data_IF_062895041199
#
_entry.id   IF_062895041199
#
_cell.length_a   1.000
_cell.length_b   1.000
_cell.length_c   1.000
_cell.angle_alpha   90.00
_cell.angle_beta   90.00
_cell.angle_gamma   90.00
#
_symmetry.space_group_name_H-M   'P 1'
#
loop_
_entity.id
_entity.type
_entity.pdbx_description
1 polymer ?
#
# COMPACT_ATOMS: atom_id res chain seq x y z
N UNK A 1 17.59 8.43 -21.27
CA UNK A 1 15.79 8.48 -20.78
C UNK A 1 15.90 6.91 -21.19
N UNK A 2 15.53 5.33 -20.85
CA UNK A 2 15.63 4.41 -21.09
C UNK A 2 14.34 4.37 -21.29
N UNK A 3 13.67 4.03 -22.26
CA UNK A 3 12.37 3.83 -23.16
C UNK A 3 12.69 2.72 -22.35
N UNK A 4 11.24 2.13 -21.43
CA UNK A 4 10.80 1.09 -20.85
C UNK A 4 10.58 -0.15 -22.18
N UNK A 5 11.15 -0.15 -23.20
CA UNK A 5 10.99 -2.02 -23.92
C UNK A 5 12.03 -2.56 -24.15
N UNK A 6 11.75 -3.80 -23.93
CA UNK A 6 13.01 -4.51 -24.44
C UNK A 6 12.65 -5.78 -25.60
N UNK A 7 13.17 -6.12 -25.95
CA UNK A 7 13.32 -7.36 -27.11
C UNK A 7 13.24 -8.70 -26.70
N UNK A 8 12.51 -9.33 -26.53
CA UNK A 8 13.08 -10.98 -26.02
C UNK A 8 12.90 -11.78 -26.97
N UNK A 9 13.61 -13.01 -26.47
CA UNK A 9 13.30 -14.23 -28.02
C UNK A 9 12.75 -15.47 -26.73
N UNK A 10 11.40 -16.00 -27.24
CA UNK A 10 10.31 -17.33 -26.88
C UNK A 10 11.08 -18.38 -27.18
N UNK A 11 11.54 -19.27 -25.96
CA UNK A 11 11.42 -20.38 -26.47
C UNK A 11 10.64 -21.46 -26.15
N UNK A 12 10.32 -22.95 -26.75
CA UNK A 12 9.43 -23.90 -26.47
C UNK A 12 8.17 -23.74 -26.37
N UNK A 13 7.32 -24.83 -26.04
CA UNK A 13 6.01 -25.42 -27.06
C UNK A 13 5.13 -24.88 -25.98
N UNK A 14 5.18 -24.41 -24.70
CA UNK A 14 3.81 -24.21 -23.41
C UNK A 14 2.83 -22.93 -24.08
N UNK A 15 3.36 -22.34 -25.22
CA UNK A 15 2.96 -20.92 -25.21
C UNK A 15 2.11 -21.27 -26.78
N UNK A 16 2.49 -22.59 -26.95
CA UNK A 16 1.69 -23.25 -28.57
C UNK A 16 0.30 -23.23 -28.58
N UNK A 17 -0.46 -22.84 -29.40
CA UNK A 17 -0.20 -22.11 -30.64
C UNK A 17 0.36 -20.74 -30.86
N UNK A 18 0.24 -19.90 -29.50
CA UNK A 18 0.29 -18.51 -30.18
C UNK A 18 1.77 -18.19 -30.17
N UNK A 19 2.60 -18.63 -29.72
CA UNK A 19 3.99 -18.31 -29.63
C UNK A 19 4.82 -19.92 -29.91
N UNK A 20 5.74 -19.90 -31.09
CA UNK A 20 6.56 -21.03 -31.56
C UNK A 20 5.36 -22.04 -32.21
N UNK A 21 4.48 -21.54 -33.10
CA UNK A 21 3.63 -22.62 -33.97
C UNK A 21 4.05 -23.82 -34.59
N UNK A 22 5.72 -23.47 -34.97
CA UNK A 22 6.11 -24.94 -35.67
C UNK A 22 6.49 -25.62 -35.08
N UNK A 23 6.78 -25.29 -33.46
CA UNK A 23 7.75 -26.46 -32.39
C UNK A 23 7.35 -27.43 -32.03
N UNK A 24 7.80 -28.57 -32.52
CA UNK A 24 7.06 -30.00 -31.94
C UNK A 24 8.48 -30.66 -31.35
N UNK A 25 8.08 -31.71 -30.42
CA UNK A 25 8.91 -32.56 -29.71
C UNK A 25 9.36 -33.28 -30.27
N UNK A 26 9.25 -33.86 -31.70
CA UNK A 26 9.50 -34.75 -32.83
C UNK A 26 10.55 -33.84 -33.77
N UNK A 27 10.83 -32.78 -34.01
CA UNK A 27 11.26 -32.34 -34.91
C UNK A 27 12.49 -31.32 -34.41
N UNK A 28 13.62 -30.52 -35.24
CA UNK A 28 14.48 -29.99 -34.43
C UNK A 28 14.02 -28.64 -34.10
N UNK A 29 14.48 -27.83 -33.08
CA UNK A 29 13.82 -26.73 -32.38
C UNK A 29 13.90 -25.90 -33.19
N UNK A 30 12.79 -25.04 -33.72
CA UNK A 30 12.31 -24.25 -34.47
C UNK A 30 12.78 -22.94 -34.26
N UNK A 31 13.42 -21.89 -35.22
CA UNK A 31 13.79 -20.66 -34.78
C UNK A 31 12.94 -19.41 -33.47
N UNK A 32 13.38 -18.96 -32.65
CA UNK A 32 12.64 -18.58 -31.59
C UNK A 32 11.60 -17.59 -31.91
N UNK A 33 10.83 -17.20 -31.53
CA UNK A 33 9.86 -16.01 -31.91
C UNK A 33 10.27 -14.58 -31.02
N UNK A 34 10.21 -13.93 -31.86
CA UNK A 34 11.25 -12.40 -31.23
C UNK A 34 9.43 -11.56 -30.30
N UNK A 35 9.94 -10.99 -29.48
CA UNK A 35 8.42 -10.79 -28.47
C UNK A 35 9.35 -8.66 -28.43
N UNK A 36 8.33 -7.66 -28.44
CA UNK A 36 8.56 -6.78 -27.87
C UNK A 36 7.84 -6.76 -26.37
N UNK A 37 8.49 -6.48 -25.38
CA UNK A 37 7.99 -6.65 -23.68
C UNK A 37 8.07 -4.88 -23.75
N UNK A 38 7.26 -4.12 -22.86
CA UNK A 38 7.13 -3.21 -21.80
C UNK A 38 7.31 -3.45 -20.77
N UNK A 39 8.58 -3.47 -20.44
CA UNK A 39 9.21 -3.69 -18.51
C UNK A 39 8.69 -2.81 -17.55
N UNK A 40 7.93 -3.16 -16.39
CA UNK A 40 7.16 -3.30 -15.69
C UNK A 40 8.21 -2.42 -14.92
N UNK A 41 9.10 -3.28 -14.38
CA UNK A 41 10.34 -2.74 -13.52
C UNK A 41 11.49 -2.55 -14.55
N UNK A 42 11.77 -0.98 -14.72
CA UNK A 42 12.80 -0.39 -14.69
C UNK A 42 13.90 -0.60 -14.40
N UNK A 43 15.25 -1.50 -14.64
CA UNK A 43 16.16 -2.38 -14.14
C UNK A 43 17.25 -0.72 -13.76
N UNK A 44 16.61 0.14 -13.27
CA UNK A 44 17.29 1.39 -12.34
C UNK A 44 16.32 2.12 -11.28
N UNK A 45 17.33 2.54 -10.36
CA UNK A 45 16.77 3.95 -9.37
C UNK A 45 15.61 4.49 -9.72
N UNK A 46 14.48 3.66 -9.46
CA UNK A 46 13.38 5.03 -9.57
C UNK A 46 13.27 5.66 -8.46
N UNK A 47 13.62 7.11 -8.17
CA UNK A 47 13.58 7.96 -7.19
C UNK A 47 12.08 7.68 -6.30
N UNK A 48 12.36 7.30 -5.07
CA UNK A 48 11.21 7.84 -4.08
C UNK A 48 10.34 8.41 -4.19
N UNK A 49 10.14 9.82 -5.43
CA UNK A 49 9.41 11.06 -4.98
C UNK A 49 8.92 10.24 -6.20
N UNK A 50 8.83 9.35 -7.60
CA UNK A 50 8.16 9.40 -8.31
C UNK A 50 6.91 7.78 -8.00
N UNK A 51 6.36 7.89 -7.54
CA UNK A 51 5.38 6.48 -7.37
C UNK A 51 5.14 6.50 -9.13
N UNK A 52 5.95 5.15 -9.50
CA UNK A 52 5.63 4.44 -10.30
C UNK A 52 3.83 4.21 -10.34
N UNK A 53 3.13 4.68 -11.33
CA UNK A 53 1.56 4.22 -10.88
C UNK A 53 2.11 2.29 -11.11
N UNK A 54 0.94 1.49 -10.42
CA UNK A 54 1.02 0.52 -10.66
C UNK A 54 0.23 -0.03 -11.78
N UNK A 55 1.33 -0.78 -12.21
CA UNK A 55 0.57 -1.28 -14.02
C UNK A 55 -0.30 -2.37 -13.65
N UNK A 56 -1.50 -2.00 -14.31
CA UNK A 56 -2.37 -2.77 -13.89
C UNK A 56 -2.41 -3.96 -15.32
N UNK A 57 -2.41 -5.10 -14.28
CA UNK A 57 -2.60 -6.25 -15.37
C UNK A 57 -3.89 -6.38 -15.83
N UNK A 58 -4.30 -6.60 -17.17
CA UNK A 58 -5.44 -7.77 -17.59
C UNK A 58 -5.53 -9.08 -17.77
N UNK A 59 -6.99 -9.42 -17.97
CA UNK A 59 -6.99 -10.64 -17.95
C UNK A 59 -6.83 -10.87 -19.70
N UNK A 60 -5.99 -12.01 -19.70
CA UNK A 60 -5.38 -12.08 -21.29
C UNK A 60 -3.94 -11.74 -21.69
N UNK A 61 -3.63 -10.65 -21.49
CA UNK A 61 -2.21 -10.50 -21.08
C UNK A 61 -0.93 -11.64 -21.42
N UNK A 62 -0.19 -11.38 -21.94
CA UNK A 62 0.82 -12.55 -21.68
C UNK A 62 2.02 -11.08 -20.88
N UNK A 63 2.40 -12.03 -20.26
CA UNK A 63 3.36 -11.54 -19.24
C UNK A 63 5.02 -12.14 -19.24
N UNK A 64 5.56 -12.18 -18.83
CA UNK A 64 7.15 -12.19 -18.30
C UNK A 64 7.17 -12.15 -17.26
N UNK A 65 7.78 -13.33 -16.45
CA UNK A 65 8.14 -12.85 -14.50
C UNK A 65 8.87 -14.15 -14.44
N UNK A 66 9.43 -13.75 -13.00
CA UNK A 66 10.78 -14.55 -12.77
C UNK A 66 9.83 -15.99 -12.13
N UNK A 67 10.13 -17.21 -12.86
CA UNK A 67 9.92 -18.36 -12.23
C UNK A 67 9.38 -18.36 -10.57
N UNK A 68 8.45 -19.12 -9.74
CA UNK A 68 8.21 -19.10 -8.76
C UNK A 68 9.52 -19.96 -7.85
N UNK A 69 9.87 -21.52 -8.70
CA UNK A 69 10.74 -22.06 -8.35
C UNK A 69 12.50 -22.00 -8.32
N UNK A 70 12.67 -21.10 -9.74
CA UNK A 70 13.62 -20.71 -9.96
C UNK A 70 13.81 -19.11 -10.18
N UNK A 71 14.55 -18.41 -9.33
CA UNK A 71 14.35 -16.94 -9.40
C UNK A 71 15.81 -16.78 -10.38
N UNK A 72 16.33 -17.16 -10.92
CA UNK A 72 17.14 -16.74 -12.03
C UNK A 72 16.48 -17.41 -13.11
N UNK A 73 15.35 -17.70 -13.45
CA UNK A 73 14.88 -18.30 -14.76
C UNK A 73 13.74 -17.51 -15.05
N UNK A 74 13.18 -17.35 -16.44
CA UNK A 74 12.02 -16.52 -16.83
C UNK A 74 11.22 -17.35 -17.39
N UNK A 75 9.54 -16.76 -17.39
CA UNK A 75 8.44 -17.67 -18.04
C UNK A 75 7.88 -16.49 -18.75
N UNK A 76 7.16 -17.29 -19.73
CA UNK A 76 6.17 -16.07 -20.26
C UNK A 76 4.80 -17.07 -20.44
N UNK A 77 4.10 -16.53 -20.08
CA UNK A 77 2.40 -17.29 -19.65
C UNK A 77 1.32 -16.36 -19.97
N UNK A 78 0.46 -16.88 -20.07
CA UNK A 78 -1.04 -15.65 -20.71
C UNK A 78 -1.83 -15.77 -18.78
N UNK A 79 -2.09 -14.25 -18.62
CA UNK A 79 -2.44 -14.04 -17.23
C UNK A 79 -4.53 -14.30 -17.91
N UNK A 80 -4.64 -15.79 -17.23
CA UNK A 80 -6.20 -16.30 -17.03
C UNK A 80 -7.05 -15.83 -15.66
N UNK A 81 -6.58 -15.21 -14.62
CA UNK A 81 -7.07 -14.74 -13.45
C UNK A 81 -6.19 -13.78 -12.92
N UNK A 82 -7.60 -12.69 -12.53
CA UNK A 82 -6.97 -11.50 -11.65
C UNK A 82 -7.01 -11.90 -10.31
N UNK A 83 -6.62 -10.70 -9.11
CA UNK A 83 -7.64 -10.73 -7.66
C UNK A 83 -8.54 -10.94 -7.86
N UNK A 84 -8.98 -11.65 -7.12
CA UNK A 84 -11.09 -12.04 -6.68
C UNK A 84 -11.36 -12.77 -7.60
N UNK A 85 -10.73 -13.12 -8.96
CA UNK A 85 -11.24 -14.72 -9.83
C UNK A 85 -11.29 -15.73 -8.70
N UNK A 86 -12.03 -16.49 -9.30
CA UNK A 86 -12.08 -18.14 -8.80
C UNK A 86 -12.26 -19.02 -10.44
N UNK A 87 -10.72 -19.75 -9.85
CA UNK A 87 -10.28 -20.37 -11.08
C UNK A 87 -10.74 -22.00 -10.89
N UNK A 88 -10.71 -22.85 -12.00
CA UNK A 88 -10.88 -24.18 -11.50
C UNK A 88 -9.34 -24.83 -12.13
N UNK A 89 -8.68 -25.29 -11.13
CA UNK A 89 -7.61 -25.80 -12.09
C UNK A 89 -7.63 -27.08 -12.61
N UNK A 90 -6.71 -27.76 -13.62
CA UNK A 90 -6.73 -28.74 -14.71
C UNK A 90 -6.53 -29.81 -13.74
N UNK A 91 -6.69 -30.89 -13.96
CA UNK A 91 -6.99 -32.25 -13.01
C UNK A 91 -5.01 -32.52 -12.60
N UNK A 92 -5.07 -32.65 -11.45
CA UNK A 92 -3.76 -33.12 -10.43
C UNK A 92 -3.23 -32.03 -10.06
N UNK A 93 -3.79 -30.88 -9.63
CA UNK A 93 -3.42 -30.15 -8.71
C UNK A 93 -3.29 -30.32 -7.99
N UNK A 94 -2.07 -29.89 -6.77
CA UNK A 94 -1.89 -30.33 -5.33
C UNK A 94 -2.91 -30.00 -4.61
N UNK A 95 -3.94 -29.06 -4.99
CA UNK A 95 -5.47 -28.70 -4.03
C UNK A 95 -5.69 -29.55 -4.44
N UNK A 96 -6.30 -31.27 -4.87
CA UNK A 96 -7.28 -31.41 -4.95
C UNK A 96 -7.88 -31.21 -6.07
N UNK A 97 -8.45 -32.36 -6.76
CA UNK A 97 -9.06 -32.66 -8.01
C UNK A 97 -10.47 -31.77 -8.02
N UNK A 98 -11.06 -30.85 -8.79
CA UNK A 98 -12.14 -30.03 -8.67
C UNK A 98 -12.00 -29.19 -7.58
N UNK A 99 -11.37 -28.85 -6.82
CA UNK A 99 -10.57 -27.16 -5.88
C UNK A 99 -10.86 -26.10 -6.54
N UNK A 100 -11.46 -25.36 -6.54
CA UNK A 100 -11.49 -24.18 -7.46
C UNK A 100 -10.56 -23.21 -6.11
N UNK A 101 -9.75 -22.37 -7.09
CA UNK A 101 -8.93 -21.44 -6.35
C UNK A 101 -9.45 -20.04 -6.60
N UNK A 102 -9.32 -19.31 -5.11
CA UNK A 102 -9.99 -17.86 -5.11
C UNK A 102 -8.32 -16.92 -5.33
N UNK A 103 -8.21 -16.36 -6.26
CA UNK A 103 -7.09 -15.61 -6.36
C UNK A 103 -6.92 -14.49 -5.57
N UNK A 104 -5.97 -14.39 -4.72
CA UNK A 104 -5.48 -13.47 -3.55
C UNK A 104 -5.08 -12.42 -4.31
N UNK A 105 -5.11 -11.00 -3.26
CA UNK A 105 -4.94 -9.72 -3.37
C UNK A 105 -2.99 -9.83 -3.97
N UNK A 106 -3.00 -8.83 -4.82
CA UNK A 106 -1.72 -9.37 -5.50
C UNK A 106 -1.19 -10.28 -6.16
N UNK A 107 -1.96 -11.12 -6.36
CA UNK A 107 -1.39 -12.21 -7.31
C UNK A 107 -1.97 -12.67 -8.56
N UNK A 108 -1.37 -13.27 -9.26
CA UNK A 108 -2.65 -13.13 -10.46
C UNK A 108 -2.38 -15.27 -10.82
N UNK A 109 -3.11 -15.61 -12.05
CA UNK A 109 -3.01 -17.20 -12.34
C UNK A 109 -2.98 -16.95 -13.35
N UNK A 110 -1.65 -17.78 -14.04
CA UNK A 110 -0.85 -18.11 -15.30
C UNK A 110 -0.98 -19.16 -16.35
N UNK A 111 -1.68 -19.27 -17.28
CA UNK A 111 -1.22 -20.45 -17.62
C UNK A 111 -0.64 -20.31 -19.34
N UNK A 112 0.17 -21.69 -19.66
CA UNK A 112 0.51 -21.62 -21.08
C UNK A 112 -0.49 -22.07 -22.08
N UNK A 113 -1.12 -21.54 -23.22
CA UNK A 113 -1.41 -21.96 -24.45
C UNK A 113 -1.58 -23.05 -24.69
N UNK A 114 -0.95 -24.27 -24.64
CA UNK A 114 -0.80 -25.37 -25.19
C UNK A 114 -1.68 -26.02 -24.10
N UNK A 115 -2.92 -26.42 -24.42
CA UNK A 115 -4.10 -27.07 -24.03
C UNK A 115 -3.07 -28.78 -23.47
N UNK A 116 -2.52 -28.85 -22.60
CA UNK A 116 -1.68 -30.08 -22.21
C UNK A 116 -1.10 -29.75 -20.95
N UNK A 117 -0.54 -30.15 -19.39
CA UNK A 117 -0.02 -30.06 -18.69
C UNK A 117 1.21 -30.74 -18.73
N UNK A 118 1.18 -31.55 -19.33
CA UNK A 118 2.84 -32.00 -19.41
C UNK A 118 3.85 -31.38 -20.31
N UNK A 119 3.40 -30.02 -21.04
CA UNK A 119 3.80 -29.22 -21.79
C UNK A 119 3.99 -27.84 -21.45
N UNK A 120 3.83 -27.88 -20.14
CA UNK A 120 3.25 -26.30 -19.54
C UNK A 120 3.71 -26.55 -18.24
N UNK A 121 4.86 -26.16 -17.72
CA UNK A 121 4.89 -25.67 -16.05
C UNK A 121 4.59 -24.27 -15.84
N UNK A 122 2.76 -24.25 -15.04
CA UNK A 122 2.34 -22.87 -14.75
C UNK A 122 1.61 -22.97 -13.35
N UNK A 123 0.63 -22.26 -13.18
CA UNK A 123 -0.49 -22.06 -12.21
C UNK A 123 -0.67 -23.28 -11.99
N UNK A 124 -1.24 -24.32 -12.98
CA UNK A 124 -1.73 -25.60 -12.64
C UNK A 124 -0.54 -26.73 -11.58
N UNK A 125 0.42 -26.09 -11.37
CA UNK A 125 1.30 -26.82 -10.62
C UNK A 125 1.86 -25.97 -9.46
N UNK A 126 2.02 -25.16 -9.60
CA UNK A 126 2.60 -24.10 -8.71
C UNK A 126 1.50 -23.00 -7.68
N UNK A 127 0.06 -23.01 -8.35
CA UNK A 127 -0.63 -21.98 -7.90
C UNK A 127 -0.72 -20.59 -8.48
N UNK A 128 -1.01 -19.66 -7.76
CA UNK A 128 -1.19 -18.32 -8.24
C UNK A 128 0.11 -17.47 -7.55
N UNK A 129 0.32 -16.76 -8.50
CA UNK A 129 1.81 -16.26 -8.61
C UNK A 129 1.61 -14.80 -8.45
N UNK A 130 2.37 -14.09 -7.09
CA UNK A 130 2.96 -12.76 -6.95
C UNK A 130 3.23 -11.66 -8.32
N UNK A 131 1.95 -10.36 -8.18
CA UNK A 131 2.24 -9.74 -9.75
C UNK A 131 3.62 -9.06 -9.29
N UNK A 132 4.45 -9.20 -8.41
CA UNK A 132 5.59 -8.22 -7.99
C UNK A 132 6.67 -9.10 -8.54
N UNK A 133 6.51 -10.63 -9.27
CA UNK A 133 7.18 -10.97 -10.36
C UNK A 133 7.79 -10.99 -11.90
N UNK A 134 6.09 -10.01 -11.94
CA UNK A 134 5.59 -9.67 -13.47
C UNK A 134 7.08 -8.73 -13.43
N UNK A 135 7.56 -9.37 -14.62
CA UNK A 135 8.86 -7.88 -15.25
C UNK A 135 8.49 -7.37 -16.10
N UNK A 136 7.71 -8.06 -16.97
CA UNK A 136 7.17 -7.05 -18.09
C UNK A 136 5.95 -7.63 -18.85
N UNK A 137 5.17 -6.85 -19.75
CA UNK A 137 3.97 -7.56 -20.68
C UNK A 137 4.05 -7.33 -22.14
N UNK A 138 4.03 -8.52 -22.70
CA UNK A 138 4.25 -8.61 -23.76
C UNK A 138 3.37 -7.92 -24.76
N UNK A 139 3.99 -6.94 -25.66
CA UNK A 139 3.10 -5.97 -26.63
C UNK A 139 2.66 -6.98 -28.17
N UNK A 140 3.75 -7.06 -28.65
CA UNK A 140 4.37 -7.21 -30.07
C UNK A 140 4.71 -8.38 -30.26
N UNK A 141 4.24 -9.32 -31.22
CA UNK A 141 5.62 -10.56 -31.82
C UNK A 141 5.77 -10.07 -33.07
N UNK A 142 7.20 -10.55 -33.31
CA UNK A 142 7.48 -10.36 -34.69
C UNK A 142 7.87 -12.16 -35.34
N UNK A 143 6.74 -11.82 -36.42
CA UNK A 143 6.43 -12.76 -37.63
C UNK A 143 7.48 -12.40 -38.22
N UNK A 144 8.03 -13.52 -38.96
CA UNK A 144 9.02 -14.37 -39.97
C UNK A 144 8.01 -13.66 -41.22
N UNK A 145 8.97 -12.70 -41.94
CA UNK A 145 8.02 -12.73 -43.60
C UNK A 145 7.00 -12.02 -43.30
N UNK A 146 6.70 -11.23 -42.16
CA UNK A 146 6.01 -9.98 -41.97
C UNK A 146 6.73 -8.62 -42.19
N UNK A 147 6.57 -7.36 -42.42
CA UNK A 147 7.43 -6.00 -42.41
C UNK A 147 6.99 -5.42 -40.93
N UNK A 148 5.85 -5.44 -40.45
CA UNK A 148 6.05 -5.19 -39.41
C UNK A 148 5.23 -5.88 -38.04
N UNK A 149 5.54 -5.56 -36.84
CA UNK A 149 4.99 -6.63 -35.79
C UNK A 149 3.58 -6.45 -35.66
N UNK A 150 3.39 -7.72 -34.93
CA UNK A 150 1.59 -8.13 -34.93
C UNK A 150 1.52 -7.78 -32.95
N UNK A 151 0.77 -6.81 -33.30
CA UNK A 151 0.38 -6.24 -31.70
C UNK A 151 -0.68 -7.13 -31.08
N UNK A 152 -0.32 -7.41 -29.87
CA UNK A 152 -1.44 -7.88 -29.63
C UNK A 152 -2.56 -7.08 -29.01
N UNK A 153 -3.53 -7.52 -29.42
CA UNK A 153 -5.01 -7.20 -28.53
C UNK A 153 -5.05 -7.32 -26.86
N UNK A 154 -5.30 -6.30 -26.30
CA UNK A 154 -5.44 -6.28 -24.85
C UNK A 154 -6.98 -6.77 -24.52
N UNK A 155 -8.10 -6.81 -25.75
CA UNK A 155 -9.53 -7.05 -25.09
C UNK A 155 -9.63 -7.74 -25.54
N UNK A 156 -8.54 -8.71 -26.84
CA UNK A 156 -8.90 -10.19 -26.89
C UNK A 156 -8.67 -11.35 -26.46
N UNK A 157 -9.41 -11.86 -25.32
CA UNK A 157 -8.85 -12.81 -24.90
C UNK A 157 -9.52 -14.39 -24.84
N UNK A 158 -9.10 -14.89 -26.17
CA UNK A 158 -9.62 -16.61 -26.42
C UNK A 158 -8.94 -17.73 -26.07
N UNK A 159 -8.99 -17.47 -24.69
CA UNK A 159 -8.13 -18.56 -23.82
C UNK A 159 -8.67 -19.68 -24.02
N UNK A 160 -7.53 -20.70 -23.54
CA UNK A 160 -8.47 -22.12 -23.51
C UNK A 160 -9.58 -22.17 -22.14
N UNK A 161 -8.81 -21.90 -21.36
CA UNK A 161 -9.68 -21.33 -19.70
C UNK A 161 -10.79 -20.83 -19.77
N UNK A 162 -10.94 -19.82 -21.15
CA UNK A 162 -12.39 -19.18 -21.10
C UNK A 162 -13.01 -19.56 -21.51
N UNK A 163 -12.23 -20.32 -23.15
CA UNK A 163 -13.58 -21.80 -23.55
C UNK A 163 -14.09 -22.90 -22.69
N UNK A 164 -13.10 -23.27 -21.54
CA UNK A 164 -13.57 -24.01 -20.85
C UNK A 164 -14.54 -23.57 -19.60
N UNK A 165 -14.99 -22.70 -19.86
CA UNK A 165 -15.41 -21.81 -18.42
C UNK A 165 -14.91 -22.08 -17.13
N UNK A 166 -14.07 -22.31 -16.89
CA UNK A 166 -12.57 -22.94 -15.73
C UNK A 166 -12.56 -21.62 -15.07
N UNK A 167 -13.06 -20.16 -15.11
CA UNK A 167 -12.76 -18.80 -14.61
C UNK A 167 -14.14 -18.32 -14.07
N UNK A 168 -14.21 -17.99 -13.31
CA UNK A 168 -15.65 -17.06 -12.79
C UNK A 168 -14.46 -16.07 -12.21
N UNK A 169 -15.23 -14.79 -13.40
CA UNK A 169 -14.37 -13.35 -12.59
C UNK A 169 -15.11 -13.05 -11.37
N UNK A 170 -14.37 -12.00 -10.67
CA UNK A 170 -15.07 -10.93 -9.82
C UNK A 170 -15.60 -11.71 -8.47
N UNK A 171 -15.68 -13.30 -8.35
CA UNK A 171 -16.34 -13.82 -6.87
C UNK A 171 -15.99 -13.21 -5.82
N UNK A 172 -14.91 -12.54 -5.60
CA UNK A 172 -14.55 -12.13 -4.18
C UNK A 172 -14.00 -10.73 -4.66
N UNK A 173 -14.83 -9.62 -4.54
CA UNK A 173 -14.96 -7.99 -5.11
C UNK A 173 -13.91 -7.84 -3.61
N UNK A 174 -13.38 -7.76 -2.25
CA UNK A 174 -12.61 -7.88 -1.17
C UNK A 174 -11.04 -8.39 -1.44
N UNK A 175 -10.88 -8.99 -2.39
CA UNK A 175 -9.78 -9.80 -2.84
C UNK A 175 -8.59 -8.71 -3.65
N UNK A 176 -9.45 -7.77 -4.29
CA UNK A 176 -9.16 -6.61 -5.19
C UNK A 176 -8.43 -5.91 -4.37
N UNK A 177 -8.96 -4.82 -3.35
CA UNK A 177 -8.35 -4.06 -2.64
C UNK A 177 -7.02 -4.68 -1.65
N UNK A 178 -6.19 -3.27 -1.89
CA UNK A 178 -5.21 -3.50 -1.14
C UNK A 178 -5.17 -3.92 0.66
N UNK A 179 -5.06 -5.02 0.80
CA UNK A 179 -5.45 -4.77 2.77
C UNK A 179 -4.86 -3.38 3.55
N UNK A 180 -3.74 -2.79 3.28
CA UNK A 180 -3.50 -1.30 3.13
C UNK A 180 -4.82 -0.10 3.44
N UNK A 181 -5.34 -0.20 2.17
CA UNK A 181 -6.41 0.34 1.57
C UNK A 181 -7.38 -0.05 2.52
N UNK A 182 -7.85 -1.23 2.58
CA UNK A 182 -8.93 -2.05 3.30
C UNK A 182 -9.00 -1.63 4.94
N UNK A 183 -7.80 -1.50 5.26
CA UNK A 183 -7.48 -1.40 6.73
C UNK A 183 -7.74 0.34 6.83
N UNK A 184 -7.29 1.46 5.74
CA UNK A 184 -7.91 2.56 5.59
C UNK A 184 -9.52 2.97 5.35
N UNK A 185 -9.94 1.89 4.99
CA UNK A 185 -11.33 1.69 4.78
C UNK A 185 -12.26 1.53 5.63
N UNK A 186 -11.97 0.63 6.52
CA UNK A 186 -12.29 0.36 8.03
C UNK A 186 -12.62 1.20 8.53
N UNK A 187 -13.76 1.99 8.81
CA UNK A 187 -14.56 3.10 9.72
C UNK A 187 -13.76 3.32 10.66
N UNK A 188 -12.89 2.54 10.96
CA UNK A 188 -12.73 2.86 12.70
C UNK A 188 -10.91 2.69 12.86
N UNK A 189 -10.29 4.17 12.68
CA UNK A 189 -9.21 4.28 12.66
C UNK A 189 -8.30 3.52 13.40
N UNK A 190 -8.62 3.07 14.62
CA UNK A 190 -7.98 2.64 15.74
C UNK A 190 -7.15 0.81 15.80
N UNK A 191 -8.77 0.62 14.71
CA UNK A 191 -8.49 -1.09 14.52
C UNK A 191 -7.86 -0.99 13.10
N UNK A 192 -7.68 0.05 12.21
CA UNK A 192 -7.37 -0.04 10.95
C UNK A 192 -5.74 -0.46 11.08
N UNK A 193 -5.17 0.43 12.72
CA UNK A 193 -3.57 0.70 12.95
C UNK A 193 -3.53 2.07 12.23
N UNK A 194 -4.47 2.72 11.43
CA UNK A 194 -4.04 4.35 11.38
C UNK A 194 -3.73 5.09 12.34
N UNK A 195 -4.29 5.11 13.34
CA UNK A 195 -4.38 5.50 14.79
C UNK A 195 -2.94 5.67 15.69
N UNK A 196 -2.29 3.94 15.16
CA UNK A 196 -1.02 3.84 16.03
C UNK A 196 -0.01 4.60 14.73
N UNK A 197 0.32 4.38 13.74
CA UNK A 197 0.50 5.20 12.88
C UNK A 197 0.91 6.83 12.92
N UNK A 198 -0.01 7.15 13.44
CA UNK A 198 -0.41 9.05 13.60
C UNK A 198 0.16 9.34 14.92
N UNK A 199 0.01 8.39 15.69
CA UNK A 199 0.54 8.85 16.94
C UNK A 199 2.36 8.31 17.31
N UNK A 200 2.54 7.45 16.15
CA UNK A 200 4.29 7.24 15.60
C UNK A 200 4.82 8.68 15.09
N UNK A 201 3.87 9.27 14.39
CA UNK A 201 4.06 10.32 13.40
C UNK A 201 4.35 11.82 14.35
N UNK A 202 3.23 11.60 15.31
CA UNK A 202 3.26 12.79 16.08
C UNK A 202 4.53 12.90 17.20
N UNK A 203 4.86 11.33 17.92
CA UNK A 203 6.63 11.33 19.00
C UNK A 203 7.38 11.74 17.73
N UNK A 204 7.33 11.24 16.46
CA UNK A 204 8.72 11.53 15.92
C UNK A 204 8.54 12.99 15.62
N UNK A 205 7.96 13.87 15.30
CA UNK A 205 7.68 15.24 14.93
C UNK A 205 7.33 16.21 16.08
N UNK A 206 7.63 15.74 17.59
CA UNK A 206 6.63 16.13 18.65
C UNK A 206 7.52 17.86 18.46
N UNK A 207 8.82 18.08 18.05
CA UNK A 207 9.05 19.30 18.02
C UNK A 207 8.74 20.41 17.01
N UNK A 208 7.46 19.87 15.78
CA UNK A 208 6.94 20.80 14.69
C UNK A 208 5.37 20.98 14.96
N UNK A 209 5.30 19.96 16.27
CA UNK A 209 3.51 20.39 16.32
C UNK A 209 3.15 21.62 16.74
N UNK A 210 4.31 22.74 17.17
CA UNK A 210 3.54 24.14 17.85
C UNK A 210 3.71 25.19 16.01
N UNK A 211 4.10 24.35 15.50
CA UNK A 211 3.85 25.25 14.19
C UNK A 211 3.03 24.33 13.38
N UNK A 212 2.59 23.08 13.51
CA UNK A 212 1.68 22.87 12.77
C UNK A 212 0.36 22.83 13.24
N UNK A 213 0.17 23.18 14.58
CA UNK A 213 -0.98 23.52 15.29
C UNK A 213 -1.66 24.96 14.87
N UNK A 214 -0.49 25.63 14.89
CA UNK A 214 -0.43 27.24 14.07
C UNK A 214 -1.17 27.19 12.88
N UNK A 215 -1.09 25.96 11.78
CA UNK A 215 -1.64 25.83 10.64
C UNK A 215 -2.84 25.78 10.12
N UNK A 216 -3.05 26.62 9.20
CA UNK A 216 -4.76 26.97 9.37
C UNK A 216 -5.11 25.27 8.54
N UNK A 217 -6.82 24.99 9.46
CA UNK A 217 -7.36 23.67 9.61
C UNK A 217 -6.47 22.41 10.20
N UNK A 218 -5.24 22.78 10.50
CA UNK A 218 -4.53 21.72 11.34
C UNK A 218 -4.94 21.43 12.35
N UNK A 219 -5.32 22.51 13.21
CA UNK A 219 -6.07 22.31 14.66
C UNK A 219 -7.36 21.96 14.84
N UNK A 220 -7.98 21.81 13.76
CA UNK A 220 -9.44 21.10 13.57
C UNK A 220 -8.95 19.91 13.42
N UNK A 221 -8.02 19.31 12.24
CA UNK A 221 -7.88 18.24 12.38
C UNK A 221 -7.34 17.21 13.86
N UNK A 222 -6.45 18.24 14.32
CA UNK A 222 -6.25 17.46 15.46
C UNK A 222 -7.00 17.10 16.99
N UNK A 223 -8.00 18.28 16.89
CA UNK A 223 -9.61 18.28 17.82
C UNK A 223 -9.92 17.24 17.40
N UNK A 224 -10.15 16.78 15.95
CA UNK A 224 -11.03 15.61 15.58
C UNK A 224 -10.60 14.11 15.95
N UNK A 225 -8.99 14.43 15.51
CA UNK A 225 -8.15 13.35 16.41
C UNK A 225 -8.53 12.71 17.62
N UNK A 226 -8.26 13.87 18.66
CA UNK A 226 -8.53 14.24 20.03
C UNK A 226 -9.87 13.43 20.32
N UNK A 227 -10.65 14.14 19.81
CA UNK A 227 -12.16 13.64 20.51
C UNK A 227 -12.35 12.07 19.89
N UNK A 228 -11.93 11.85 18.94
CA UNK A 228 -12.15 9.99 18.75
C UNK A 228 -10.56 9.26 19.99
N UNK A 229 -9.96 10.24 19.82
CA UNK A 229 -9.29 9.00 20.87
C UNK A 229 -9.73 9.14 22.64
N UNK A 230 -10.20 10.37 22.67
CA UNK A 230 -10.96 10.31 23.94
C UNK A 230 -12.21 9.30 23.86
N UNK A 231 -12.82 9.46 22.72
CA UNK A 231 -13.88 8.54 22.60
C UNK A 231 -13.85 6.89 22.76
N UNK A 232 -12.36 6.35 21.79
CA UNK A 232 -12.53 5.04 22.30
C UNK A 232 -11.44 4.94 23.39
N UNK A 233 -11.04 5.57 24.27
CA UNK A 233 -10.61 5.65 25.63
C UNK A 233 -12.24 5.32 26.60
N UNK A 234 -12.90 5.72 26.38
CA UNK A 234 -14.55 5.55 27.20
C UNK A 234 -14.85 4.01 26.63
N UNK A 235 -14.96 3.83 25.28
CA UNK A 235 -15.13 2.71 25.06
C UNK A 235 -14.24 1.43 25.64
N UNK A 236 -13.10 1.75 25.70
CA UNK A 236 -13.02 0.93 26.81
C UNK A 236 -12.11 -0.72 26.74
N UNK A 237 -12.03 -0.79 24.68
CA UNK A 237 -11.63 -1.94 24.45
C UNK A 237 -10.04 -2.10 24.69
N UNK A 238 -9.78 -3.31 24.89
CA UNK A 238 -8.54 -3.60 25.68
C UNK A 238 -7.48 -3.91 24.50
N UNK A 239 -7.82 -3.69 23.02
CA UNK A 239 -6.77 -3.75 22.13
C UNK A 239 -6.33 -2.53 21.31
N UNK A 240 -7.27 -1.58 21.66
CA UNK A 240 -6.90 -0.10 21.21
C UNK A 240 -6.66 0.65 22.22
N UNK A 241 -7.18 0.82 23.73
CA UNK A 241 -6.96 1.43 24.38
C UNK A 241 -5.28 2.09 24.86
N UNK A 242 -4.33 1.61 24.61
CA UNK A 242 -2.88 1.77 24.52
C UNK A 242 -2.91 2.85 24.05
N UNK A 243 -3.30 2.88 22.53
CA UNK A 243 -2.50 3.31 21.59
C UNK A 243 -3.58 5.23 21.56
N UNK A 244 -4.97 4.44 21.97
CA UNK A 244 -5.47 5.79 22.00
C UNK A 244 -5.26 6.71 23.24
N UNK A 245 -5.02 6.29 24.64
CA UNK A 245 -4.18 6.88 25.40
C UNK A 245 -2.99 7.78 25.36
N UNK A 246 -2.07 6.70 24.61
CA UNK A 246 -0.73 7.58 23.91
C UNK A 246 -0.93 8.72 23.20
N UNK A 247 -2.20 8.75 22.33
CA UNK A 247 -2.77 9.78 21.33
C UNK A 247 -3.26 10.90 22.00
N UNK A 248 -4.24 10.97 23.17
CA UNK A 248 -4.86 11.74 23.78
C UNK A 248 -3.70 12.04 24.91
N UNK A 249 -2.43 11.72 25.66
CA UNK A 249 -1.83 12.00 26.33
C UNK A 249 -0.68 13.65 24.98
N UNK A 250 -0.53 12.78 23.82
CA UNK A 250 1.33 13.55 22.84
C UNK A 250 0.17 15.07 22.61
N UNK A 251 -1.50 14.80 22.31
CA UNK A 251 -1.81 15.74 21.88
C UNK A 251 -2.47 17.07 22.84
N UNK A 252 -2.58 16.68 24.18
CA UNK A 252 -2.82 17.30 25.17
C UNK A 252 -1.43 18.49 25.07
N UNK A 253 -0.30 17.85 25.27
CA UNK A 253 0.73 18.04 25.71
C UNK A 253 1.05 19.19 24.52
N UNK A 254 0.63 18.66 23.07
CA UNK A 254 0.88 19.82 21.95
C UNK A 254 -0.26 21.19 22.31
N UNK A 255 -1.20 20.69 22.26
CA UNK A 255 -2.29 21.82 22.75
C UNK A 255 -1.71 23.08 23.79
N UNK A 256 -1.14 22.40 24.96
CA UNK A 256 -0.45 23.24 26.12
C UNK A 256 0.73 24.26 25.49
N UNK A 257 1.20 23.52 24.39
CA UNK A 257 2.80 23.92 24.17
C UNK A 257 2.07 25.20 22.85
N UNK A 258 0.71 25.50 22.57
CA UNK A 258 0.74 26.64 22.32
C UNK A 258 -0.30 27.77 22.41
N UNK A 259 -0.27 27.50 24.14
CA UNK A 259 -1.79 27.68 24.69
C UNK A 259 -2.84 27.70 24.78
N UNK A 260 -2.88 26.17 24.79
CA UNK A 260 -4.78 26.24 24.64
C UNK A 260 -4.76 24.80 26.01
N UNK A 261 -6.14 24.94 26.45
CA UNK A 261 -6.62 24.34 27.14
C UNK A 261 -5.65 22.69 26.98
N UNK A 262 -5.64 22.15 27.91
CA UNK A 262 -5.91 20.05 27.32
C UNK A 262 -6.55 19.51 26.25
N UNK A 263 -8.09 20.77 26.62
CA UNK A 263 -9.13 19.63 25.38
C UNK A 263 -8.87 20.77 24.11
N UNK A 264 -8.01 21.54 24.17
CA UNK A 264 -7.52 22.32 22.83
C UNK A 264 -8.52 23.67 22.51
N UNK A 265 -9.35 23.93 23.64
CA UNK A 265 -9.68 25.53 23.96
C UNK A 265 -8.97 26.78 23.86
N UNK A 266 -8.99 27.66 23.99
CA UNK A 266 -8.80 28.85 24.26
C UNK A 266 -7.93 29.05 25.92
N UNK A 267 -7.06 29.24 26.33
CA UNK A 267 -7.32 29.83 27.38
C UNK A 267 -7.83 30.88 27.67
N UNK A 268 -8.58 31.32 28.57
CA UNK A 268 -9.31 32.49 28.86
C UNK A 268 -8.68 33.41 29.67
N UNK A 269 -8.00 34.74 28.57
CA UNK A 269 -7.26 35.50 29.04
C UNK A 269 -7.09 35.91 30.83
N UNK A 270 -6.22 35.96 30.93
CA UNK A 270 -6.42 36.39 33.07
C UNK A 270 -6.55 38.09 32.85
N UNK A 271 -7.39 38.35 32.87
CA UNK A 271 -7.88 39.61 33.49
C UNK A 271 -7.36 40.10 34.95
N UNK A 272 -6.61 40.47 35.41
CA UNK A 272 -5.95 40.93 36.36
C UNK A 272 -7.00 42.14 37.05
N UNK A 273 -7.68 41.75 38.17
CA UNK A 273 -8.83 42.29 38.67
C UNK A 273 -8.06 44.28 38.52
N UNK A 274 -8.28 45.12 38.44
CA UNK A 274 -7.91 46.62 38.27
C UNK A 274 -6.91 46.92 39.54
N UNK A 275 -7.84 46.47 40.60
CA UNK A 275 -7.34 46.85 42.06
C UNK A 275 -6.11 46.36 42.05
N UNK A 276 -5.51 45.04 41.33
CA UNK A 276 -3.99 44.99 42.01
C UNK A 276 -3.11 44.88 41.03
N UNK A 277 -3.62 45.87 39.86
CA UNK A 277 -2.88 46.63 38.98
C UNK A 277 -2.60 47.90 39.76
N UNK A 278 -3.55 48.81 40.43
CA UNK A 278 -3.30 50.17 40.96
C UNK A 278 -1.97 49.94 42.59
N UNK A 279 -1.83 49.06 43.21
CA UNK A 279 -1.12 48.14 44.18
C UNK A 279 0.33 48.55 43.88
N UNK A 280 0.45 48.29 42.22
CA UNK A 280 1.81 47.79 41.60
C UNK A 280 2.69 48.94 41.67
N UNK A 281 1.67 49.96 41.03
CA UNK A 281 2.25 50.91 40.44
C UNK A 281 2.89 52.07 41.28
N UNK A 282 2.59 52.23 42.45
CA UNK A 282 2.81 53.09 43.82
C UNK A 282 4.22 52.40 44.65
N UNK A 283 4.70 51.88 44.44
CA UNK A 283 5.61 50.95 45.08
C UNK A 283 6.96 50.91 45.02
N UNK A 284 7.88 51.51 45.26
CA UNK A 284 9.13 51.06 45.02
C UNK A 284 10.12 49.69 45.12
N UNK A 285 10.66 49.43 44.30
CA UNK A 285 11.39 48.06 45.07
C UNK A 285 11.86 48.27 46.14
N UNK A 286 12.07 49.14 46.69
CA UNK A 286 13.20 49.61 48.10
C UNK A 286 12.00 49.54 49.35
N UNK A 287 10.96 50.01 48.99
CA UNK A 287 9.72 49.67 49.88
C UNK A 287 9.40 48.01 50.08
N UNK A 288 9.18 47.52 49.29
CA UNK A 288 9.13 45.99 48.63
C UNK A 288 10.30 45.00 49.56
N UNK A 289 11.92 45.74 49.20
CA UNK A 289 12.46 44.88 50.44
C UNK A 289 12.51 45.20 51.66
N UNK A 290 12.47 46.61 52.28
CA UNK A 290 12.17 46.95 53.41
C UNK A 290 10.89 46.43 54.16
N UNK A 291 9.80 46.17 53.86
CA UNK A 291 8.63 45.24 53.99
C UNK A 291 9.26 43.49 54.21
N UNK A 292 10.01 43.25 53.47
CA UNK A 292 10.30 41.80 53.48
C UNK A 292 11.27 41.73 54.71
N UNK A 293 12.42 42.59 54.79
CA UNK A 293 13.27 42.92 55.65
C UNK A 293 12.40 42.85 57.26
N UNK A 294 11.29 43.79 57.44
CA UNK A 294 10.64 43.85 58.96
C UNK A 294 9.76 42.56 58.43
N UNK A 295 9.19 41.90 57.97
CA UNK A 295 8.70 40.64 57.86
C UNK A 295 9.56 39.42 58.57
N UNK A 296 10.72 39.00 58.24
CA UNK A 296 11.12 38.38 58.43
C UNK A 296 12.11 38.50 59.42
N UNK A 297 12.52 39.85 59.89
CA UNK A 297 12.51 40.47 61.37
C UNK A 297 11.48 39.64 62.45
N UNK A 298 10.45 40.02 61.92
CA UNK A 298 9.23 39.60 62.89
C UNK A 298 9.35 38.20 62.90
N UNK A 299 9.45 36.97 61.86
CA UNK A 299 9.80 36.04 61.81
C UNK A 299 10.83 35.19 63.11
N UNK A 300 11.87 36.31 63.40
CA UNK A 300 12.90 35.70 64.06
C UNK A 300 12.85 35.93 65.62
N UNK A 301 11.83 36.44 65.97
CA UNK A 301 11.64 37.03 67.60
C UNK A 301 10.60 35.83 68.18
N UNK A 302 9.91 35.12 67.37
CA UNK A 302 9.58 34.18 67.86
C UNK A 302 10.29 32.77 68.11
#
# INVERSE_FOLDING_TARGET
>A
MSFPWTIMRVHGVSMAPFFNTNSSPELPPAAPDLILVQTVHSLGEVSPMFRVPRFKLHRGQVVVYYTPHDPNTIAVKRVVGLPGDKVTPLPGYNGGDDCPVIIPYNHIWVEGDANNRDKSIDSNHFGPISQNLVCGVVLAVYVPGLNWPVWLDRDESDTPAKKDARVQEDVVGSARLDPDEQAVQSEDPFRSGGAALELAMIRRNRELMPAKLRARGMLERYHSIHALAKAEVVKGDASTRSVAEGLVEELEIAFESVGLNKDGGRVAPVVKPRWQQAGEEGESTADKERRLQDYLARQRTV
#
